data_IF_484729514283
#
_entry.id   IF_484729514283
#
_cell.length_a   1.000
_cell.length_b   1.000
_cell.length_c   1.000
_cell.angle_alpha   90.00
_cell.angle_beta   90.00
_cell.angle_gamma   90.00
#
_symmetry.space_group_name_H-M   'P 1'
#
loop_
_entity.id
_entity.type
_entity.pdbx_description
1 polymer ?
#
# COMPACT_ATOMS: atom_id res chain seq x y z
N UNK A 1 19.24 16.27 6.11
CA UNK A 1 18.92 17.19 6.97
C UNK A 1 19.35 15.73 7.89
N UNK A 2 20.05 15.90 9.30
CA UNK A 2 20.77 15.12 10.08
C UNK A 2 19.58 14.59 10.89
N UNK A 3 19.77 13.67 11.81
CA UNK A 3 19.01 13.29 13.34
C UNK A 3 19.53 14.18 14.18
N UNK A 4 18.94 15.10 14.93
CA UNK A 4 19.02 15.89 15.66
C UNK A 4 18.45 15.64 17.08
N UNK A 5 19.15 15.61 18.69
CA UNK A 5 19.20 15.35 20.09
C UNK A 5 17.66 16.97 20.36
N UNK A 6 16.62 16.14 20.72
CA UNK A 6 15.94 17.19 21.65
C UNK A 6 15.21 16.35 22.96
N UNK A 7 15.39 17.49 23.83
CA UNK A 7 15.35 16.74 25.40
C UNK A 7 15.32 15.18 25.84
N UNK A 8 17.12 14.85 25.02
CA UNK A 8 17.53 13.04 24.90
C UNK A 8 17.17 12.28 24.04
N UNK A 9 15.94 12.66 23.12
CA UNK A 9 15.49 11.96 22.11
C UNK A 9 15.75 12.32 20.69
N UNK A 10 16.06 11.54 19.90
CA UNK A 10 16.44 11.21 18.45
C UNK A 10 15.30 11.89 17.59
N UNK A 11 15.56 12.04 16.93
CA UNK A 11 14.60 13.45 16.29
C UNK A 11 15.06 13.83 14.76
N UNK A 12 13.96 14.68 14.41
CA UNK A 12 14.76 15.55 12.96
C UNK A 12 13.21 16.06 12.83
N UNK A 13 13.66 17.31 11.79
CA UNK A 13 12.68 18.24 11.08
C UNK A 13 12.03 17.36 10.04
N UNK A 14 10.75 18.02 10.03
CA UNK A 14 10.18 16.75 8.87
C UNK A 14 10.34 18.27 7.30
N UNK A 15 10.90 17.65 6.50
CA UNK A 15 10.69 19.01 5.30
C UNK A 15 8.93 19.25 4.99
N UNK A 16 8.29 18.69 4.81
CA UNK A 16 6.92 18.90 4.78
C UNK A 16 5.87 19.63 5.82
N UNK A 17 5.78 19.87 6.74
CA UNK A 17 5.37 20.50 7.83
C UNK A 17 6.33 21.31 8.47
N UNK A 18 7.60 20.90 8.65
CA UNK A 18 8.88 22.04 8.74
C UNK A 18 8.42 21.82 10.64
N UNK A 19 7.88 20.89 11.24
CA UNK A 19 8.17 21.02 12.91
C UNK A 19 9.42 19.50 13.27
N UNK A 20 9.79 19.44 14.61
CA UNK A 20 10.43 18.58 14.48
C UNK A 20 9.76 17.39 15.50
N UNK A 21 9.90 16.69 15.10
CA UNK A 21 9.07 15.36 15.31
C UNK A 21 10.61 13.78 16.20
N UNK A 22 10.36 13.20 16.64
CA UNK A 22 10.84 12.21 17.05
C UNK A 22 11.18 11.01 15.93
N UNK A 23 12.14 10.29 15.83
CA UNK A 23 12.55 8.92 14.62
C UNK A 23 11.89 8.49 14.15
N UNK A 24 10.60 8.31 15.81
CA UNK A 24 9.67 6.96 15.29
C UNK A 24 8.27 7.52 14.83
N UNK A 25 8.53 8.96 14.44
CA UNK A 25 7.24 9.43 13.76
C UNK A 25 7.69 9.35 12.25
N UNK A 26 8.60 9.22 11.65
CA UNK A 26 9.11 8.81 10.67
C UNK A 26 8.98 7.35 10.24
N UNK A 27 9.25 6.92 8.77
CA UNK A 27 9.06 5.75 8.51
C UNK A 27 10.86 5.53 7.70
N UNK A 28 11.03 4.24 8.39
CA UNK A 28 12.74 3.48 7.87
C UNK A 28 12.60 3.52 6.66
N UNK A 29 13.50 3.85 5.94
CA UNK A 29 13.96 3.40 4.01
C UNK A 29 14.56 2.22 4.01
N UNK A 30 14.42 1.13 2.83
CA UNK A 30 14.67 -0.02 3.36
C UNK A 30 16.62 -0.14 2.51
N UNK A 31 16.59 0.81 1.97
CA UNK A 31 17.99 1.09 1.66
C UNK A 31 18.15 2.20 2.60
N UNK A 32 19.37 1.47 3.58
CA UNK A 32 20.43 2.89 4.41
C UNK A 32 20.89 3.53 3.76
N UNK A 33 20.61 4.71 3.38
CA UNK A 33 21.27 6.02 3.04
C UNK A 33 21.05 7.22 3.40
N UNK A 34 22.16 7.82 3.92
CA UNK A 34 21.98 8.93 5.08
C UNK A 34 21.51 8.34 6.23
N UNK A 35 20.15 9.06 6.77
CA UNK A 35 19.69 8.79 8.41
C UNK A 35 19.01 7.71 8.49
N UNK A 36 18.79 6.82 7.35
CA UNK A 36 17.60 5.78 6.93
C UNK A 36 16.60 6.24 7.40
N UNK A 37 15.91 7.52 7.45
CA UNK A 37 14.49 7.88 7.52
C UNK A 37 13.96 8.45 6.15
N UNK A 38 12.73 8.71 6.20
CA UNK A 38 12.34 9.52 5.47
C UNK A 38 12.45 11.24 5.43
N UNK A 39 11.76 12.15 4.51
CA UNK A 39 12.59 13.16 5.33
C UNK A 39 11.02 13.56 5.51
N UNK A 40 9.93 13.30 5.24
CA UNK A 40 8.44 13.48 5.63
C UNK A 40 8.14 12.50 6.77
N UNK A 41 7.01 13.11 7.69
CA UNK A 41 6.77 12.35 9.22
C UNK A 41 5.24 11.53 8.47
N UNK A 42 5.24 10.62 9.16
CA UNK A 42 4.01 9.44 8.63
C UNK A 42 2.84 10.11 8.60
N UNK A 43 2.32 11.18 9.02
CA UNK A 43 1.22 12.29 9.53
C UNK A 43 1.39 12.76 7.83
N UNK A 44 2.14 13.66 7.36
CA UNK A 44 2.45 13.73 5.98
C UNK A 44 2.42 12.98 5.08
N UNK A 45 2.69 11.91 5.35
CA UNK A 45 3.26 11.21 4.25
C UNK A 45 1.34 10.35 4.34
N UNK A 46 0.31 10.05 4.80
CA UNK A 46 -0.73 9.82 5.51
C UNK A 46 -1.57 10.35 4.13
N UNK A 47 -1.31 11.98 4.86
CA UNK A 47 -2.11 12.97 4.18
C UNK A 47 -1.73 13.28 2.77
N UNK A 48 -0.86 12.76 2.57
CA UNK A 48 -0.05 12.91 0.68
C UNK A 48 -1.07 11.47 0.32
N UNK A 49 -1.29 10.48 0.59
CA UNK A 49 -1.49 9.34 0.24
C UNK A 49 -3.24 9.19 -0.04
N UNK A 50 -4.06 9.50 1.62
CA UNK A 50 -5.26 10.25 0.96
C UNK A 50 -5.64 11.35 -0.18
N UNK A 51 -4.87 12.15 -0.30
CA UNK A 51 -4.83 13.44 -1.72
C UNK A 51 -4.78 12.56 -2.61
N UNK A 52 -3.51 11.85 -2.77
CA UNK A 52 -3.53 10.91 -3.96
C UNK A 52 -4.61 9.99 -4.17
N UNK A 53 -5.15 9.63 -3.23
CA UNK A 53 -6.06 8.93 -3.41
C UNK A 53 -7.30 9.46 -4.43
N UNK A 54 -8.09 10.41 -3.23
CA UNK A 54 -8.95 11.12 -3.66
C UNK A 54 -8.98 11.99 -5.28
N UNK A 55 -7.80 12.65 -5.48
CA UNK A 55 -7.62 13.25 -6.88
C UNK A 55 -7.43 12.64 -7.83
N UNK A 56 -7.32 10.88 -7.57
CA UNK A 56 -6.75 9.98 -8.96
C UNK A 56 -7.75 9.13 -8.17
N UNK A 57 -8.71 9.05 -8.15
CA UNK A 57 -9.83 7.74 -7.52
C UNK A 57 -10.12 6.78 -9.00
N UNK A 58 -10.42 7.75 -10.26
CA UNK A 58 -10.72 6.94 -11.32
C UNK A 58 -9.21 6.13 -12.28
N UNK A 59 -8.28 6.73 -12.11
CA UNK A 59 -7.15 6.36 -13.01
C UNK A 59 -6.57 5.16 -12.10
N UNK A 60 -6.21 5.29 -10.35
CA UNK A 60 -6.63 3.97 -9.52
C UNK A 60 -7.25 3.01 -10.06
N UNK A 61 -8.50 3.27 -10.27
CA UNK A 61 -9.77 2.16 -10.81
C UNK A 61 -9.68 1.71 -11.98
N UNK A 62 -9.42 2.56 -13.03
CA UNK A 62 -8.56 2.07 -14.20
C UNK A 62 -7.50 1.14 -14.27
N UNK A 63 -6.29 1.74 -13.74
CA UNK A 63 -5.16 0.77 -13.51
C UNK A 63 -5.80 -1.18 -12.66
N UNK A 64 -6.25 -0.58 -11.43
CA UNK A 64 -6.59 -1.99 -10.93
C UNK A 64 -7.41 -2.90 -11.96
N UNK A 65 -8.41 -2.15 -12.79
CA UNK A 65 -9.06 -3.25 -14.00
C UNK A 65 -8.10 -3.76 -14.97
N UNK A 66 -6.94 -2.38 -15.60
CA UNK A 66 -6.29 -3.36 -16.27
C UNK A 66 -5.29 -4.05 -15.77
N UNK A 67 -4.88 -4.15 -14.70
CA UNK A 67 -3.98 -5.41 -13.99
C UNK A 67 -4.87 -6.68 -14.13
N UNK A 68 -6.27 -6.36 -13.11
CA UNK A 68 -7.31 -7.35 -13.09
C UNK A 68 -7.75 -8.60 -14.32
N UNK A 69 -7.54 -7.80 -15.41
CA UNK A 69 -8.15 -8.56 -16.71
C UNK A 69 -6.56 -8.70 -17.12
N UNK A 70 -5.28 -8.06 -17.24
CA UNK A 70 -4.60 -8.88 -17.62
C UNK A 70 -3.62 -10.20 -16.65
N UNK A 71 -4.18 -10.33 -15.67
CA UNK A 71 -3.82 -11.20 -14.65
C UNK A 71 -5.20 -12.31 -13.95
N UNK A 72 -5.93 -12.05 -14.74
CA UNK A 72 -7.44 -13.13 -14.47
C UNK A 72 -7.01 -14.13 -14.18
N UNK A 73 -6.40 -15.46 -14.91
CA UNK A 73 -6.24 -16.51 -14.99
C UNK A 73 -5.41 -16.78 -13.98
N UNK A 74 -4.30 -16.18 -13.48
CA UNK A 74 -3.55 -16.24 -12.27
C UNK A 74 -4.68 -16.08 -11.16
N UNK A 75 -5.08 -14.97 -11.24
CA UNK A 75 -6.32 -14.67 -9.67
C UNK A 75 -7.11 -15.76 -9.71
N UNK A 76 -7.57 -15.77 -10.61
CA UNK A 76 -9.10 -17.28 -10.93
C UNK A 76 -8.34 -18.69 -10.46
N UNK A 77 -6.80 -18.64 -11.09
CA UNK A 77 -6.38 -20.05 -10.46
C UNK A 77 -5.87 -20.21 -8.72
N UNK A 78 -5.56 -18.93 -8.59
CA UNK A 78 -5.75 -18.96 -6.87
C UNK A 78 -7.01 -18.88 -6.55
N UNK A 79 -8.31 -18.73 -6.51
CA UNK A 79 -9.27 -19.05 -6.30
C UNK A 79 -10.02 -20.27 -5.86
N UNK A 80 -9.17 -21.52 -6.92
CA UNK A 80 -9.93 -22.59 -6.98
C UNK A 80 -9.77 -23.25 -5.61
N UNK A 81 -10.27 -24.44 -5.23
CA UNK A 81 -10.59 -24.95 -4.14
C UNK A 81 -9.45 -25.76 -4.38
N UNK A 82 -8.93 -25.85 -2.86
CA UNK A 82 -7.27 -26.90 -3.25
C UNK A 82 -7.60 -28.48 -3.04
N UNK A 83 -8.97 -28.68 -2.73
CA UNK A 83 -9.59 -30.06 -2.85
C UNK A 83 -10.11 -30.64 -4.45
N UNK A 84 -10.64 -29.57 -4.55
CA UNK A 84 -11.43 -30.40 -5.80
C UNK A 84 -10.97 -29.30 -7.07
N UNK A 85 -9.83 -28.71 -6.81
CA UNK A 85 -9.56 -28.02 -7.93
C UNK A 85 -10.34 -26.87 -8.93
N UNK A 86 -11.55 -27.37 -8.90
CA UNK A 86 -12.70 -25.96 -9.48
C UNK A 86 -12.36 -24.71 -8.60
N UNK A 87 -12.67 -24.31 -10.08
CA UNK A 87 -12.99 -22.44 -9.26
C UNK A 87 -14.82 -22.62 -8.78
N UNK A 88 -14.93 -21.03 -8.11
CA UNK A 88 -15.98 -21.08 -7.42
C UNK A 88 -17.20 -21.16 -8.36
N UNK A 89 -16.69 -20.34 -9.74
CA UNK A 89 -17.58 -20.31 -10.94
C UNK A 89 -17.88 -20.86 -11.86
N UNK A 90 -16.82 -22.52 -11.37
CA UNK A 90 -17.55 -23.86 -12.11
C UNK A 90 -18.86 -24.22 -11.18
N UNK A 91 -18.11 -24.33 -10.01
CA UNK A 91 -19.35 -25.13 -8.51
C UNK A 91 -20.67 -24.38 -8.57
N UNK A 92 -20.72 -23.29 -9.05
CA UNK A 92 -22.46 -22.25 -9.61
C UNK A 92 -23.03 -22.47 -10.54
N UNK A 93 -22.02 -22.93 -11.79
CA UNK A 93 -22.82 -23.76 -13.10
C UNK A 93 -22.88 -25.31 -12.73
N UNK A 94 -21.99 -25.89 -12.45
CA UNK A 94 -23.34 -27.68 -11.85
C UNK A 94 -24.34 -27.12 -11.21
N UNK A 95 -24.31 -26.49 -9.61
CA UNK A 95 -25.82 -26.24 -9.40
C UNK A 95 -26.62 -25.43 -10.01
N UNK A 96 -26.05 -24.73 -11.04
CA UNK A 96 -27.28 -24.36 -11.88
C UNK A 96 -27.80 -25.41 -12.89
N UNK A 97 -27.33 -26.07 -12.90
CA UNK A 97 -27.48 -26.75 -14.26
C UNK A 97 -28.59 -28.01 -13.37
N UNK A 98 -28.38 -28.87 -12.48
CA UNK A 98 -29.49 -29.74 -11.27
C UNK A 98 -30.25 -29.28 -11.08
N UNK A 99 -30.85 -28.44 -11.78
CA UNK A 99 -32.43 -27.77 -11.18
C UNK A 99 -32.84 -27.80 -13.09
#
# INVERSE_FOLDING_TARGET
>A
MGIEYQDGQAGKVCRRCGAWKPTEAFRKRAVQTGDGYYNQCRACERAANQSRYYTDLEAGRAHSLRYYRKHRAVINAKKTCATCHQSETAQRQVAALEK
#
